data_IF_800109187867
#
_entry.id   IF_800109187867
#
_cell.length_a   1.000
_cell.length_b   1.000
_cell.length_c   1.000
_cell.angle_alpha   90.00
_cell.angle_beta   90.00
_cell.angle_gamma   90.00
#
_symmetry.space_group_name_H-M   'P 1'
#
loop_
_entity.id
_entity.type
_entity.pdbx_description
1 polymer ?
#
# COMPACT_ATOMS: atom_id res chain seq x y z
N UNK A 1 41.65 -1.03 26.89
CA UNK A 1 40.45 -0.10 26.92
C UNK A 1 39.81 -1.01 25.69
N UNK A 2 38.90 -1.87 25.93
CA UNK A 2 38.27 -3.50 25.51
C UNK A 2 36.57 -3.13 25.35
N UNK A 3 36.43 -1.80 25.36
CA UNK A 3 34.97 -1.84 24.60
C UNK A 3 35.30 -2.12 23.33
N UNK A 4 34.16 -3.30 22.83
CA UNK A 4 34.10 -3.69 21.80
C UNK A 4 32.89 -3.04 20.75
N UNK A 5 33.22 -2.56 19.92
CA UNK A 5 32.44 -1.75 19.09
C UNK A 5 32.15 -2.08 17.63
N UNK A 6 31.42 -1.87 16.93
CA UNK A 6 30.82 -1.73 15.39
C UNK A 6 30.39 -0.92 14.78
N UNK A 7 30.53 -0.34 13.37
CA UNK A 7 29.72 0.81 12.90
C UNK A 7 29.70 0.45 11.29
N UNK A 8 28.07 0.29 11.07
CA UNK A 8 28.39 -0.30 9.43
C UNK A 8 27.56 0.85 8.95
N UNK A 9 28.25 1.32 7.73
CA UNK A 9 27.34 1.73 6.32
C UNK A 9 27.53 1.46 5.15
N UNK A 10 26.05 1.34 4.99
CA UNK A 10 25.41 0.86 3.62
C UNK A 10 24.80 1.96 2.84
N UNK A 11 25.19 1.83 1.38
CA UNK A 11 24.41 2.48 0.47
C UNK A 11 23.69 2.25 -0.69
N UNK A 12 22.52 2.25 -1.28
CA UNK A 12 21.65 1.35 -1.72
C UNK A 12 20.89 2.41 -2.68
N UNK A 13 20.78 1.65 -4.38
CA UNK A 13 20.00 2.31 -5.27
C UNK A 13 19.35 1.16 -6.10
N UNK A 14 17.90 1.42 -6.44
CA UNK A 14 17.13 0.17 -7.05
C UNK A 14 16.51 1.14 -8.34
N UNK A 15 17.02 1.18 -9.52
CA UNK A 15 16.16 1.77 -10.98
C UNK A 15 15.31 0.99 -10.45
N UNK A 16 13.59 0.94 -11.12
CA UNK A 16 12.61 0.86 -11.24
C UNK A 16 12.57 0.93 -12.74
N UNK A 17 12.21 0.19 -13.86
CA UNK A 17 12.36 0.38 -15.14
C UNK A 17 10.83 0.31 -15.59
N UNK A 18 9.59 -0.71 -14.92
CA UNK A 18 8.81 -0.15 -15.06
C UNK A 18 7.78 -0.94 -13.85
N UNK A 19 6.36 -0.79 -13.70
CA UNK A 19 5.92 -1.51 -12.96
C UNK A 19 4.31 -1.79 -13.05
N UNK A 20 3.52 -2.66 -12.79
CA UNK A 20 2.32 -2.49 -13.28
C UNK A 20 1.26 -1.71 -12.46
N UNK A 21 0.66 -0.84 -12.95
CA UNK A 21 -0.31 0.10 -12.49
C UNK A 21 -1.62 -0.19 -12.95
N UNK A 22 -2.36 -0.22 -11.79
CA UNK A 22 -4.53 -0.58 -11.98
C UNK A 22 -4.38 1.30 -12.28
N UNK A 23 -5.11 1.34 -13.37
CA UNK A 23 -5.94 2.46 -13.30
C UNK A 23 -7.25 2.72 -14.22
N UNK A 24 -8.08 3.62 -12.99
CA UNK A 24 -9.23 3.58 -13.45
C UNK A 24 -9.67 4.88 -14.52
N UNK A 25 -10.92 4.91 -15.51
CA UNK A 25 -11.03 6.03 -16.27
C UNK A 25 -12.41 6.30 -15.44
N UNK A 26 -13.42 7.24 -15.48
CA UNK A 26 -14.26 7.52 -14.96
C UNK A 26 -14.77 9.01 -15.07
N UNK A 27 -15.86 9.32 -16.11
CA UNK A 27 -16.10 8.08 -17.23
C UNK A 27 -16.08 7.50 -18.10
N UNK A 28 -15.32 6.44 -18.37
CA UNK A 28 -15.27 5.90 -19.65
C UNK A 28 -16.23 5.72 -20.81
N UNK A 29 -15.91 6.31 -22.06
CA UNK A 29 -16.63 6.49 -23.18
C UNK A 29 -16.51 4.95 -23.83
N UNK A 30 -17.92 3.63 -23.51
CA UNK A 30 -17.56 2.48 -24.15
C UNK A 30 -18.04 2.46 -25.61
N UNK A 31 -19.06 3.77 -25.68
CA UNK A 31 -19.57 3.42 -27.01
C UNK A 31 -18.45 3.80 -28.32
N UNK A 32 -17.98 5.03 -27.81
CA UNK A 32 -16.86 5.69 -28.53
C UNK A 32 -15.60 4.66 -28.66
N UNK A 33 -15.54 3.98 -27.79
CA UNK A 33 -14.23 3.36 -27.63
C UNK A 33 -14.63 1.69 -28.50
N UNK A 34 -15.55 1.31 -29.25
CA UNK A 34 -16.10 0.37 -29.83
C UNK A 34 -16.28 -0.82 -29.20
N UNK A 35 -17.14 -0.83 -28.21
CA UNK A 35 -17.93 -1.54 -27.12
C UNK A 35 -19.36 -1.49 -27.80
N UNK A 36 -19.70 -2.63 -27.92
CA UNK A 36 -21.73 -2.61 -28.12
C UNK A 36 -22.20 -2.32 -27.02
N UNK A 37 -23.03 -1.29 -26.52
CA UNK A 37 -23.72 -1.00 -25.19
C UNK A 37 -25.10 -0.52 -25.57
N UNK A 38 -26.17 -1.75 -24.73
CA UNK A 38 -27.79 -1.11 -25.28
C UNK A 38 -27.80 0.35 -24.59
N UNK A 39 -28.71 1.18 -25.72
CA UNK A 39 -29.44 2.66 -24.75
C UNK A 39 -29.94 2.39 -23.41
N UNK A 40 -30.66 1.48 -23.38
CA UNK A 40 -31.19 1.06 -21.83
C UNK A 40 -31.47 -0.78 -21.58
N UNK A 41 -31.62 -1.23 -20.25
CA UNK A 41 -31.79 -2.37 -19.73
C UNK A 41 -32.88 -2.27 -19.00
N UNK A 42 -33.55 -2.87 -19.34
CA UNK A 42 -35.02 -3.77 -18.44
C UNK A 42 -34.53 -4.57 -17.26
N UNK A 43 -35.14 -3.59 -16.66
CA UNK A 43 -35.03 -4.86 -15.10
C UNK A 43 -36.13 -4.99 -14.27
N UNK A 44 -36.26 -5.87 -13.51
CA UNK A 44 -37.85 -6.55 -12.82
C UNK A 44 -37.70 -5.13 -11.55
N UNK A 45 -38.83 -4.99 -11.47
CA UNK A 45 -39.24 -4.10 -10.23
C UNK A 45 -39.50 -5.33 -8.81
N UNK A 46 -38.85 -4.89 -7.71
CA UNK A 46 -39.55 -5.64 -6.74
C UNK A 46 -40.01 -4.94 -5.23
N UNK A 47 -40.62 -5.92 -4.46
CA UNK A 47 -41.52 -4.72 -3.60
C UNK A 47 -40.26 -4.38 -2.57
N UNK A 48 -40.63 -3.41 -1.98
CA UNK A 48 -39.61 -3.13 -0.72
C UNK A 48 -39.71 -4.12 0.39
N UNK A 49 -38.73 -4.24 1.15
CA UNK A 49 -38.37 -5.37 2.34
C UNK A 49 -38.45 -4.74 3.34
N UNK A 50 -39.95 -5.23 4.17
CA UNK A 50 -40.69 -4.60 5.53
C UNK A 50 -39.58 -5.07 6.21
N UNK A 51 -38.16 -6.26 6.39
CA UNK A 51 -37.32 -6.06 7.50
C UNK A 51 -36.17 -6.28 7.22
N UNK A 52 -34.65 -6.32 7.23
CA UNK A 52 -33.89 -6.72 7.16
C UNK A 52 -33.13 -8.72 6.98
N UNK A 53 -33.49 -8.72 6.00
CA UNK A 53 -33.12 -10.34 5.28
C UNK A 53 -34.06 -10.69 5.11
N UNK A 54 -34.99 -9.64 4.70
CA UNK A 54 -36.36 -10.34 4.03
C UNK A 54 -35.83 -10.56 2.47
N UNK A 55 -35.99 -12.16 2.15
CA UNK A 55 -35.56 -11.90 0.27
C UNK A 55 -36.66 -10.94 -0.97
N UNK A 56 -36.30 -10.90 -1.55
CA UNK A 56 -36.59 -9.92 -2.63
C UNK A 56 -38.06 -10.81 -3.39
N UNK A 57 -38.41 -10.01 -3.50
CA UNK A 57 -40.46 -10.92 -3.99
C UNK A 57 -40.71 -9.50 -4.74
N UNK A 58 -40.59 -10.42 -6.68
CA UNK A 58 -40.66 -9.33 -8.27
C UNK A 58 -42.29 -8.80 -7.93
N UNK A 59 -42.24 -7.76 -8.03
CA UNK A 59 -43.86 -7.32 -8.45
C UNK A 59 -44.00 -7.75 -10.19
N UNK A 60 -45.63 -8.70 -10.13
CA UNK A 60 -46.12 -9.35 -11.04
C UNK A 60 -47.09 -8.62 -11.48
N UNK A 61 -47.80 -8.42 -12.54
CA UNK A 61 -48.93 -7.98 -13.39
C UNK A 61 -50.09 -9.27 -13.08
N UNK A 62 -51.25 -8.78 -13.74
CA UNK A 62 -52.62 -9.16 -13.92
C UNK A 62 -52.39 -10.45 -14.88
N UNK A 63 -51.35 -11.32 -15.10
CA UNK A 63 -51.55 -12.44 -15.86
C UNK A 63 -50.02 -13.61 -15.20
N UNK A 64 -49.18 -13.00 -14.10
CA UNK A 64 -47.92 -13.19 -13.46
C UNK A 64 -46.95 -12.97 -14.35
N UNK A 65 -46.71 -12.04 -14.78
CA UNK A 65 -45.16 -11.50 -15.75
C UNK A 65 -45.11 -10.77 -14.43
N UNK A 66 -43.40 -10.45 -15.16
CA UNK A 66 -42.82 -9.64 -13.91
C UNK A 66 -43.37 -8.36 -14.67
N UNK A 67 -43.51 -6.81 -13.41
CA UNK A 67 -43.48 -5.84 -13.87
C UNK A 67 -41.96 -5.92 -14.13
N UNK A 68 -41.88 -5.00 -15.16
CA UNK A 68 -40.53 -3.91 -15.60
C UNK A 68 -40.17 -2.81 -15.57
N UNK A 69 -38.84 -1.85 -15.33
CA UNK A 69 -38.94 -0.67 -15.78
C UNK A 69 -37.33 -0.63 -16.76
N UNK A 70 -37.51 0.30 -18.20
CA UNK A 70 -36.34 0.47 -18.69
C UNK A 70 -35.86 1.13 -18.07
N UNK A 71 -34.70 1.06 -17.98
CA UNK A 71 -33.43 2.36 -17.54
C UNK A 71 -32.46 2.36 -18.23
N UNK A 72 -32.36 3.94 -19.22
CA UNK A 72 -31.14 4.28 -19.70
C UNK A 72 -29.74 3.53 -19.25
N UNK A 73 -28.59 3.16 -19.80
CA UNK A 73 -27.47 2.99 -19.73
C UNK A 73 -26.62 4.30 -19.39
N UNK A 74 -25.08 4.29 -18.47
CA UNK A 74 -24.67 5.65 -18.51
C UNK A 74 -23.38 4.58 -19.08
N UNK A 75 -22.10 6.00 -19.43
CA UNK A 75 -20.68 5.61 -18.92
C UNK A 75 -20.14 5.71 -17.71
N UNK A 76 -19.94 4.62 -17.02
CA UNK A 76 -19.53 3.86 -16.10
C UNK A 76 -18.00 3.97 -15.70
N UNK A 77 -17.14 3.49 -14.72
CA UNK A 77 -15.67 3.24 -14.31
C UNK A 77 -15.36 1.85 -15.35
N UNK A 78 -14.47 2.11 -16.26
CA UNK A 78 -13.60 1.32 -16.38
C UNK A 78 -12.09 0.94 -15.56
N UNK A 79 -12.01 -0.31 -15.23
CA UNK A 79 -10.51 -0.38 -14.20
C UNK A 79 -9.92 -1.49 -15.86
N UNK A 80 -8.23 -0.70 -15.89
CA UNK A 80 -7.32 -2.02 -16.50
C UNK A 80 -5.91 -1.93 -15.74
N UNK A 81 -5.19 -2.63 -15.98
CA UNK A 81 -4.14 -2.90 -15.28
C UNK A 81 -3.00 -1.96 -16.96
N UNK A 82 -1.74 -1.53 -16.82
CA UNK A 82 -0.87 -0.89 -17.67
C UNK A 82 0.27 -1.34 -16.90
N UNK A 83 1.71 -1.62 -17.68
CA UNK A 83 2.88 -1.58 -17.19
C UNK A 83 3.26 0.07 -17.82
N UNK A 84 3.66 0.37 -16.75
CA UNK A 84 4.07 2.50 -17.40
C UNK A 84 4.83 2.09 -17.79
N UNK A 85 5.04 3.77 -18.67
CA UNK A 85 6.79 3.16 -19.56
C UNK A 85 8.22 3.90 -18.64
N UNK A 86 7.96 4.14 -17.72
CA UNK A 86 9.16 4.43 -16.54
C UNK A 86 8.18 4.87 -15.20
N UNK A 87 9.59 3.63 -14.60
CA UNK A 87 8.78 3.14 -13.11
C UNK A 87 9.25 3.94 -12.35
N UNK A 88 10.32 4.89 -11.88
CA UNK A 88 11.22 5.58 -10.85
C UNK A 88 12.37 5.03 -10.52
N UNK A 89 12.57 5.06 -9.53
CA UNK A 89 13.68 4.72 -8.38
C UNK A 89 13.68 4.91 -6.91
N UNK A 90 14.15 3.95 -6.23
CA UNK A 90 14.30 4.00 -4.61
C UNK A 90 15.86 3.99 -4.03
N UNK A 91 16.57 4.66 -3.23
CA UNK A 91 17.77 4.99 -2.73
C UNK A 91 17.37 5.18 -1.26
N UNK A 92 18.54 5.08 -0.49
CA UNK A 92 18.67 5.52 0.57
C UNK A 92 20.35 5.02 1.32
N UNK A 93 20.59 5.40 2.36
CA UNK A 93 21.50 4.89 3.32
C UNK A 93 21.01 4.01 4.65
N UNK A 94 21.90 3.57 5.01
CA UNK A 94 21.81 2.43 6.13
C UNK A 94 22.86 2.99 6.68
N UNK A 95 22.78 2.90 8.38
CA UNK A 95 23.79 3.15 9.52
C UNK A 95 23.80 2.04 10.21
N UNK A 96 24.05 1.05 11.22
CA UNK A 96 24.04 0.07 12.34
C UNK A 96 25.54 1.02 12.96
N UNK A 97 24.98 0.78 14.67
CA UNK A 97 26.12 0.67 15.62
C UNK A 97 25.94 0.18 16.64
N UNK A 98 26.53 -0.79 16.90
CA UNK A 98 26.84 -1.60 18.13
C UNK A 98 27.73 -1.25 19.02
N UNK A 99 27.59 -1.30 20.66
CA UNK A 99 28.65 -0.80 21.39
C UNK A 99 28.42 -1.84 22.99
N UNK A 100 29.46 -2.40 22.84
CA UNK A 100 29.16 -3.12 24.74
C UNK A 100 30.59 -2.16 25.37
N UNK A 101 30.07 -2.27 26.54
CA UNK A 101 30.76 -1.11 27.43
C UNK A 101 31.38 -2.27 28.39
N UNK A 102 32.76 -2.82 28.23
CA UNK A 102 33.39 -3.38 29.03
C UNK A 102 33.93 -3.16 30.50
N UNK A 103 34.61 -1.76 30.00
CA UNK A 103 35.25 -1.16 30.89
C UNK A 103 34.43 -0.38 32.23
N UNK A 104 33.45 0.04 31.61
CA UNK A 104 32.27 0.35 32.95
C UNK A 104 32.92 -0.11 34.44
N UNK A 105 32.87 0.36 35.64
CA UNK A 105 32.82 0.53 36.99
C UNK A 105 31.46 -0.68 37.34
N UNK A 106 31.66 -2.09 38.20
CA UNK A 106 30.82 -2.70 38.71
C UNK A 106 29.09 -2.98 37.76
N UNK A 107 28.29 -2.77 38.17
CA UNK A 107 26.86 -3.29 37.44
C UNK A 107 27.09 -2.93 36.29
N UNK A 108 27.41 -1.45 36.02
CA UNK A 108 27.98 -1.11 34.59
C UNK A 108 28.58 -1.65 33.51
N UNK A 109 29.77 -2.57 33.66
CA UNK A 109 30.12 -3.39 32.86
C UNK A 109 29.21 -4.36 32.06
N UNK A 110 29.40 -4.63 30.90
CA UNK A 110 28.12 -5.66 30.24
C UNK A 110 26.67 -4.78 29.73
N UNK A 111 26.63 -3.78 30.13
CA UNK A 111 25.89 -2.51 29.44
C UNK A 111 26.56 -2.62 27.95
N UNK A 112 25.42 -2.60 26.76
CA UNK A 112 25.30 -2.49 25.31
C UNK A 112 23.96 -1.64 24.60
N UNK A 113 24.72 -1.11 23.52
CA UNK A 113 23.39 -0.59 22.70
C UNK A 113 23.88 -1.32 21.03
N UNK A 114 22.49 -1.52 21.23
CA UNK A 114 22.26 -1.37 19.11
C UNK A 114 21.43 -0.51 18.60
N UNK A 115 21.97 0.34 17.99
CA UNK A 115 20.67 1.37 16.98
C UNK A 115 21.36 0.99 15.46
N UNK A 116 20.07 1.49 14.68
CA UNK A 116 20.22 1.23 13.35
C UNK A 116 19.32 1.97 12.98
N UNK A 117 19.55 2.74 12.09
CA UNK A 117 18.96 4.02 11.13
C UNK A 117 19.09 3.71 9.82
N UNK A 118 17.94 4.01 9.06
CA UNK A 118 17.55 3.90 7.44
C UNK A 118 16.91 5.47 7.08
N UNK A 119 17.91 6.11 6.04
CA UNK A 119 17.08 6.60 5.28
C UNK A 119 17.09 6.66 4.03
N UNK A 120 15.49 6.58 3.31
CA UNK A 120 15.26 5.98 1.66
C UNK A 120 14.47 6.79 0.99
N UNK A 121 14.51 7.18 0.30
CA UNK A 121 13.50 8.42 -0.72
C UNK A 121 13.22 7.49 -1.92
N UNK A 122 12.18 7.58 -2.29
CA UNK A 122 11.67 6.88 -3.83
C UNK A 122 10.47 8.19 -4.38
N UNK A 123 11.03 8.01 -5.93
CA UNK A 123 9.88 8.69 -6.38
C UNK A 123 9.77 7.56 -7.52
N UNK A 124 8.25 7.51 -7.87
CA UNK A 124 7.52 6.83 -9.43
C UNK A 124 6.80 7.11 -10.02
N UNK A 125 6.79 7.43 -10.92
CA UNK A 125 5.73 7.83 -12.34
C UNK A 125 4.30 7.10 -12.61
N UNK A 126 3.34 7.64 -11.97
CA UNK A 126 2.61 7.23 -12.40
C UNK A 126 1.09 7.62 -13.33
N UNK A 127 0.72 7.00 -13.92
CA UNK A 127 -0.59 7.53 -14.81
C UNK A 127 -2.05 7.87 -13.95
N UNK A 128 -2.42 9.18 -14.24
CA UNK A 128 -3.84 9.44 -13.83
C UNK A 128 -4.36 10.05 -14.98
N UNK A 129 -5.71 9.37 -15.35
CA UNK A 129 -6.27 9.92 -16.54
C UNK A 129 -5.08 9.88 -17.85
N UNK A 130 -4.75 11.29 -18.03
CA UNK A 130 -4.06 11.47 -19.72
C UNK A 130 -2.59 12.34 -19.12
N UNK A 131 -2.76 12.24 -17.97
CA UNK A 131 -1.42 12.76 -17.11
C UNK A 131 0.02 11.82 -16.52
N UNK A 132 1.05 12.15 -16.90
CA UNK A 132 1.79 11.47 -15.70
C UNK A 132 2.22 12.45 -14.56
N UNK A 133 2.44 11.88 -13.55
CA UNK A 133 2.65 12.25 -12.51
C UNK A 133 3.84 11.80 -11.80
N UNK A 134 4.91 12.35 -10.77
CA UNK A 134 5.60 12.00 -9.83
C UNK A 134 4.98 11.65 -8.52
N UNK A 135 5.54 10.61 -7.91
CA UNK A 135 4.43 10.41 -6.60
C UNK A 135 5.67 9.62 -5.76
N UNK A 136 5.83 9.31 -4.51
CA UNK A 136 6.18 8.66 -3.89
C UNK A 136 5.75 6.93 -3.72
N UNK A 137 6.61 5.82 -3.14
CA UNK A 137 5.99 5.07 -3.66
C UNK A 137 5.62 4.62 -2.09
N UNK A 138 4.22 4.33 -1.93
CA UNK A 138 3.19 4.45 -0.68
C UNK A 138 4.24 2.54 -0.20
N UNK A 139 3.61 3.55 1.31
CA UNK A 139 4.27 2.35 2.61
C UNK A 139 5.54 2.22 2.61
N UNK A 140 6.57 3.53 2.34
CA UNK A 140 7.79 3.21 2.25
C UNK A 140 8.03 4.83 3.34
N UNK A 141 8.25 3.97 4.84
CA UNK A 141 8.62 5.07 5.76
C UNK A 141 10.14 5.66 5.29
N UNK A 142 10.09 7.49 4.99
CA UNK A 142 11.50 8.08 4.81
C UNK A 142 12.87 7.48 5.75
N UNK A 143 12.00 7.74 6.92
CA UNK A 143 13.02 7.28 8.53
C UNK A 143 12.94 6.10 9.08
N UNK A 144 13.44 5.48 8.98
CA UNK A 144 13.17 4.19 9.89
C UNK A 144 14.49 4.18 10.99
N UNK A 145 14.21 3.97 12.76
CA UNK A 145 15.21 4.33 13.56
C UNK A 145 14.63 3.70 14.54
N UNK A 146 15.87 1.91 15.30
CA UNK A 146 15.62 1.36 16.39
C UNK A 146 16.74 1.42 17.01
N UNK A 147 16.16 1.53 18.23
CA UNK A 147 17.86 1.62 19.75
C UNK A 147 17.10 0.17 20.71
N UNK A 148 18.11 -0.80 20.62
CA UNK A 148 17.85 -1.41 22.22
C UNK A 148 18.85 -1.21 22.99
N UNK A 149 18.70 -0.98 23.99
CA UNK A 149 19.34 -1.13 25.01
C UNK A 149 19.78 -2.57 25.78
N UNK A 150 20.56 -2.84 25.96
CA UNK A 150 21.06 -4.52 26.67
C UNK A 150 21.51 -4.58 27.61
N UNK A 151 21.65 -5.08 28.82
CA UNK A 151 22.52 -5.28 29.53
C UNK A 151 22.46 -6.66 30.56
N UNK A 152 23.74 -6.90 30.55
CA UNK A 152 24.49 -8.17 30.92
C UNK A 152 25.78 -8.54 31.90
N UNK A 153 25.00 -8.70 33.97
CA UNK A 153 25.86 -8.79 34.70
C UNK A 153 25.86 -10.18 35.55
N UNK A 154 26.75 -10.55 36.07
CA UNK A 154 26.37 -11.68 37.17
C UNK A 154 25.36 -12.68 36.54
N UNK A 155 25.20 -13.13 35.78
CA UNK A 155 23.94 -13.97 35.05
C UNK A 155 22.61 -13.37 34.53
N UNK A 156 22.60 -12.11 35.48
CA UNK A 156 21.34 -11.67 34.63
C UNK A 156 21.03 -11.09 33.44
N UNK A 157 20.41 -10.67 32.06
CA UNK A 157 20.46 -10.68 30.98
C UNK A 157 18.77 -9.82 30.88
N UNK A 158 18.71 -8.44 30.73
CA UNK A 158 17.62 -7.38 29.84
C UNK A 158 17.87 -6.74 28.72
N UNK A 159 16.88 -6.60 27.98
CA UNK A 159 16.67 -6.12 26.91
C UNK A 159 15.79 -4.93 27.06
N UNK A 160 15.79 -3.56 26.51
CA UNK A 160 14.68 -2.41 26.26
C UNK A 160 14.82 -2.22 25.00
N UNK A 161 13.41 -2.15 24.08
CA UNK A 161 13.74 -1.69 22.44
C UNK A 161 12.65 -1.15 22.00
#
# INVERSE_FOLDING_TARGET
DDSDGAIVVAGFYKNIESFIENIAIEPYDFEGNGFVVPDSVTVPVFYEADYPGQAPEQVVDNTGAPVTVTVPTTDGRYETAINNARGGYIRGIELAYTQIYSDLPGMWSGLGVNASYSYTESEIQRTVGNGVYASQLPGLSENVATMTLFWEYEGFETRVS
#
